data_IF_830408855267
#
_entry.id   IF_830408855267
#
_cell.length_a   1.000
_cell.length_b   1.000
_cell.length_c   1.000
_cell.angle_alpha   90.00
_cell.angle_beta   90.00
_cell.angle_gamma   90.00
#
_symmetry.space_group_name_H-M   'P 1'
#
loop_
_entity.id
_entity.type
_entity.pdbx_description
1 polymer ?
#
# COMPACT_ATOMS: atom_id res chain seq x y z
N UNK A 1 24.08 -19.79 -15.88
CA UNK A 1 23.08 -19.50 -17.04
C UNK A 1 23.50 -19.45 -18.23
N UNK A 2 22.99 -20.38 -19.11
CA UNK A 2 23.64 -20.66 -20.28
C UNK A 2 24.14 -19.47 -21.69
N UNK A 3 23.50 -18.68 -21.53
CA UNK A 3 23.68 -17.38 -22.49
C UNK A 3 25.14 -16.74 -22.35
N UNK A 4 25.49 -16.88 -20.72
CA UNK A 4 26.78 -16.42 -20.03
C UNK A 4 27.68 -17.57 -20.48
N UNK A 5 27.49 -18.11 -20.73
CA UNK A 5 28.74 -19.41 -21.02
C UNK A 5 28.55 -19.25 -22.26
N UNK A 6 27.68 -19.05 -23.07
CA UNK A 6 27.87 -19.23 -24.66
C UNK A 6 28.10 -17.70 -25.32
N UNK A 7 28.57 -16.57 -24.24
CA UNK A 7 28.86 -15.61 -24.87
C UNK A 7 30.48 -15.63 -24.09
N UNK A 8 30.81 -16.09 -22.94
CA UNK A 8 32.17 -16.67 -22.46
C UNK A 8 33.29 -17.47 -23.31
N UNK A 9 32.11 -18.48 -24.41
CA UNK A 9 32.68 -19.29 -25.45
C UNK A 9 32.59 -18.80 -26.64
N UNK A 10 32.29 -16.86 -27.33
CA UNK A 10 32.49 -16.59 -28.15
C UNK A 10 31.02 -16.85 -28.89
N UNK A 11 30.44 -17.76 -28.66
CA UNK A 11 29.30 -18.59 -29.37
C UNK A 11 28.18 -17.54 -29.73
N UNK A 12 27.81 -16.28 -29.38
CA UNK A 12 26.42 -15.58 -29.21
C UNK A 12 27.35 -14.26 -30.42
N UNK A 13 26.32 -14.28 -31.44
CA UNK A 13 26.95 -13.10 -32.30
C UNK A 13 26.43 -11.86 -31.57
N UNK A 14 26.69 -10.29 -31.48
CA UNK A 14 26.49 -9.20 -30.89
C UNK A 14 25.03 -8.93 -31.27
N UNK A 15 24.46 -9.32 -31.92
CA UNK A 15 22.87 -9.33 -32.34
C UNK A 15 22.06 -10.39 -31.33
N UNK A 16 22.63 -11.36 -30.93
CA UNK A 16 22.19 -12.61 -29.95
C UNK A 16 22.21 -11.82 -28.72
N UNK A 17 23.71 -11.40 -28.67
CA UNK A 17 23.90 -10.44 -26.76
C UNK A 17 22.92 -9.30 -26.69
N UNK A 18 22.71 -8.79 -27.44
CA UNK A 18 21.88 -7.34 -27.66
C UNK A 18 20.44 -7.77 -27.64
N UNK A 19 19.90 -8.89 -27.87
CA UNK A 19 18.59 -9.31 -27.86
C UNK A 19 18.38 -10.00 -26.55
N UNK A 20 19.70 -11.03 -25.88
CA UNK A 20 19.03 -11.23 -24.53
C UNK A 20 19.60 -10.14 -23.48
N UNK A 21 20.04 -8.93 -24.08
CA UNK A 21 19.94 -8.35 -23.04
C UNK A 21 18.47 -7.43 -23.15
N UNK A 22 17.91 -7.24 -24.17
CA UNK A 22 16.73 -6.48 -24.67
C UNK A 22 15.69 -7.56 -23.54
N UNK A 23 15.75 -8.50 -24.19
CA UNK A 23 14.62 -9.71 -23.35
C UNK A 23 14.54 -9.87 -22.04
N UNK A 24 16.46 -9.42 -21.22
CA UNK A 24 16.47 -9.44 -19.84
C UNK A 24 16.05 -7.99 -19.33
N UNK A 25 16.08 -6.98 -19.74
CA UNK A 25 15.32 -5.70 -19.47
C UNK A 25 13.71 -6.13 -19.57
N UNK A 26 13.20 -6.37 -20.38
CA UNK A 26 11.57 -6.85 -20.54
C UNK A 26 11.14 -7.59 -19.17
N UNK A 27 11.70 -8.46 -19.17
CA UNK A 27 12.12 -9.38 -17.74
C UNK A 27 12.05 -8.78 -16.75
N UNK A 28 13.16 -8.14 -16.31
CA UNK A 28 12.85 -7.09 -15.36
C UNK A 28 11.81 -6.18 -15.07
N UNK A 29 11.30 -5.59 -15.73
CA UNK A 29 10.24 -4.97 -16.19
C UNK A 29 8.72 -5.57 -16.01
N UNK A 30 9.02 -6.68 -16.21
CA UNK A 30 7.49 -7.12 -15.68
C UNK A 30 7.61 -7.73 -14.52
N UNK A 31 8.72 -8.24 -14.29
CA UNK A 31 8.96 -8.59 -12.78
C UNK A 31 8.79 -7.49 -11.74
N UNK A 32 9.24 -6.61 -11.71
CA UNK A 32 8.99 -5.24 -10.94
C UNK A 32 7.47 -4.87 -10.86
N UNK A 33 6.56 -4.54 -12.07
CA UNK A 33 5.42 -4.29 -12.57
C UNK A 33 4.59 -5.64 -11.81
N UNK A 34 5.01 -6.99 -11.63
CA UNK A 34 4.07 -8.07 -11.05
C UNK A 34 4.31 -7.94 -9.71
N UNK A 35 5.34 -7.67 -9.12
CA UNK A 35 5.34 -7.38 -7.67
C UNK A 35 4.60 -6.16 -7.16
N UNK A 36 4.87 -4.91 -7.88
CA UNK A 36 4.11 -3.65 -7.50
C UNK A 36 2.61 -4.05 -7.51
N UNK A 37 2.06 -4.70 -8.61
CA UNK A 37 0.78 -5.01 -8.65
C UNK A 37 0.05 -5.71 -6.95
N UNK A 38 1.31 -6.96 -7.16
CA UNK A 38 0.90 -7.95 -6.24
C UNK A 38 0.61 -6.74 -4.63
N UNK A 39 1.80 -6.14 -4.32
CA UNK A 39 1.99 -5.12 -3.22
C UNK A 39 0.66 -4.31 -3.41
N UNK A 40 -0.28 -3.45 -4.29
CA UNK A 40 -0.84 -2.88 -4.71
C UNK A 40 -2.28 -3.65 -3.97
N UNK A 41 -2.40 -4.52 -4.50
CA UNK A 41 -3.59 -5.11 -4.28
C UNK A 41 -3.82 -5.91 -2.86
N UNK A 42 -2.57 -5.77 -1.93
CA UNK A 42 -2.61 -6.28 -0.93
C UNK A 42 -2.66 -5.10 0.20
N UNK A 43 -2.16 -3.92 -0.18
CA UNK A 43 -2.30 -2.66 0.07
C UNK A 43 -3.56 -2.16 0.31
N UNK A 44 -4.68 -2.75 -0.59
CA UNK A 44 -5.86 -2.55 -0.78
C UNK A 44 -6.96 -3.70 0.24
N UNK A 45 -6.67 -4.35 0.31
CA UNK A 45 -7.00 -5.19 2.03
C UNK A 45 -7.33 -4.59 2.42
N UNK A 46 -6.11 -3.90 3.02
CA UNK A 46 -5.26 -2.58 4.57
C UNK A 46 -6.43 -2.21 4.39
N UNK A 47 -7.36 -1.07 3.85
CA UNK A 47 -7.75 0.36 3.60
C UNK A 47 -9.07 -0.28 3.83
N UNK A 48 -9.70 0.77 4.40
CA UNK A 48 -11.28 1.24 5.11
C UNK A 48 -11.89 2.22 4.45
N UNK A 49 -12.52 2.14 3.65
CA UNK A 49 -12.79 3.76 3.03
C UNK A 49 -14.14 3.90 4.00
N UNK A 50 -14.66 5.25 3.98
CA UNK A 50 -15.38 5.55 4.69
C UNK A 50 -16.02 7.21 3.97
N UNK A 51 -17.40 6.63 3.80
CA UNK A 51 -18.20 8.05 3.32
C UNK A 51 -18.81 8.52 4.66
N UNK A 52 -18.64 10.21 4.65
CA UNK A 52 -19.32 10.49 5.86
C UNK A 52 -19.50 12.03 5.17
N UNK A 53 -20.83 12.72 5.13
CA UNK A 53 -22.03 13.32 4.48
C UNK A 53 -21.44 13.48 3.09
N UNK A 54 -20.83 14.33 2.27
CA UNK A 54 -20.45 13.90 0.73
C UNK A 54 -19.14 14.27 0.57
N UNK A 55 -18.18 13.60 1.78
CA UNK A 55 -17.11 13.16 1.91
C UNK A 55 -16.65 12.20 2.14
N UNK A 56 -15.45 11.87 1.12
CA UNK A 56 -14.86 10.34 1.15
C UNK A 56 -13.47 10.47 2.31
N UNK A 57 -13.59 9.43 2.87
CA UNK A 57 -12.10 8.87 4.40
C UNK A 57 -11.62 7.86 3.87
N UNK A 58 -10.02 7.87 4.43
CA UNK A 58 -9.44 6.61 4.43
C UNK A 58 -8.92 5.91 5.78
N UNK A 59 -8.77 5.13 5.82
CA UNK A 59 -8.33 4.41 7.42
C UNK A 59 -7.44 3.29 6.51
N UNK A 60 -6.01 3.22 6.64
CA UNK A 60 -5.36 2.65 6.35
C UNK A 60 -4.32 1.92 7.73
N UNK A 61 -4.92 0.34 7.82
CA UNK A 61 -4.45 0.03 8.91
C UNK A 61 -3.06 -0.75 8.35
N UNK A 62 -1.62 -0.45 8.63
CA UNK A 62 -0.44 -0.75 8.38
C UNK A 62 0.45 -1.45 9.51
N UNK A 63 0.20 -2.61 9.83
CA UNK A 63 1.01 -3.74 11.01
C UNK A 63 0.18 -2.92 12.34
N UNK A 64 1.31 -2.04 13.14
CA UNK A 64 1.00 -1.66 14.25
C UNK A 64 0.49 -0.08 14.26
N UNK A 65 0.24 0.39 13.40
CA UNK A 65 0.16 1.87 12.78
C UNK A 65 -0.92 2.11 12.33
N UNK A 66 -2.40 2.91 12.14
CA UNK A 66 -3.09 3.29 11.39
C UNK A 66 -2.71 4.92 11.15
N UNK A 67 -3.14 5.01 9.91
CA UNK A 67 -3.29 6.71 9.01
C UNK A 67 -4.36 6.80 8.53
N UNK A 68 -5.13 7.62 8.24
CA UNK A 68 -6.39 8.33 8.88
C UNK A 68 -6.26 9.71 7.54
N UNK A 69 -6.58 9.36 6.43
CA UNK A 69 -6.69 10.10 5.50
C UNK A 69 -8.15 11.15 5.63
N UNK A 70 -8.13 12.43 6.17
CA UNK A 70 -9.60 12.85 6.77
C UNK A 70 -10.54 12.58 5.13
N UNK A 71 -9.85 13.65 3.90
CA UNK A 71 -11.17 14.07 3.48
C UNK A 71 -9.80 13.54 1.81
N UNK A 72 -9.62 12.20 1.34
CA UNK A 72 -9.52 11.60 -0.52
C UNK A 72 -9.25 12.92 -1.38
N UNK A 73 -10.30 13.77 -1.68
CA UNK A 73 -10.66 14.43 -2.46
C UNK A 73 -9.73 16.29 -2.62
N UNK A 74 -9.40 16.59 -1.32
CA UNK A 74 -8.82 17.20 -0.79
C UNK A 74 -7.29 17.56 -1.92
N UNK A 75 -6.88 18.65 -2.02
CA UNK A 75 -5.82 18.62 -2.91
C UNK A 75 -4.78 18.77 -1.57
N UNK A 76 -4.68 19.47 -0.63
CA UNK A 76 -4.11 19.04 0.33
C UNK A 76 -4.57 18.23 1.52
N UNK A 77 -4.36 16.67 1.32
CA UNK A 77 -4.73 15.85 1.54
C UNK A 77 -4.38 16.09 3.65
N UNK A 78 -5.02 16.16 4.26
CA UNK A 78 -5.20 16.00 5.71
C UNK A 78 -4.81 14.55 6.11
N UNK A 79 -3.45 13.87 6.57
CA UNK A 79 -3.30 12.69 7.26
C UNK A 79 -3.05 12.87 8.88
N UNK A 80 -3.43 11.93 9.43
CA UNK A 80 -3.14 11.80 10.53
C UNK A 80 -2.73 10.52 11.04
N UNK A 81 -2.62 9.97 12.02
CA UNK A 81 -1.73 8.86 12.52
C UNK A 81 -2.09 8.11 13.84
N UNK A 82 -2.21 7.03 14.25
CA UNK A 82 -2.62 6.63 15.36
C UNK A 82 -1.66 4.81 15.28
N UNK A 83 -1.03 4.89 17.03
CA UNK A 83 -0.57 2.93 17.15
C UNK A 83 -2.07 2.41 17.51
N UNK A 84 -2.23 1.01 16.61
CA UNK A 84 -3.43 -0.02 16.57
C UNK A 84 -3.01 -0.71 18.01
N UNK A 85 -4.15 -0.41 18.70
CA UNK A 85 -4.31 -1.48 20.34
C UNK A 85 -4.47 -2.26 20.49
N UNK A 86 -4.07 -3.35 21.00
CA UNK A 86 -4.21 -4.62 21.23
C UNK A 86 -5.85 -5.14 21.08
N UNK A 87 -6.65 -4.18 21.62
CA UNK A 87 -8.17 -4.62 21.55
C UNK A 87 -8.63 -3.97 20.48
N UNK A 88 -7.47 -3.70 18.76
CA UNK A 88 -8.24 -3.24 17.79
C UNK A 88 -8.25 -1.83 17.54
N UNK A 89 -8.57 -0.85 18.70
CA UNK A 89 -8.93 0.48 18.54
C UNK A 89 -8.03 1.15 18.15
N UNK A 90 -8.05 2.81 17.55
CA UNK A 90 -6.57 3.55 17.66
C UNK A 90 -6.44 4.00 18.81
N UNK A 91 -5.21 5.02 19.19
CA UNK A 91 -4.69 5.25 20.15
C UNK A 91 -4.55 6.59 19.63
N UNK A 92 -3.61 7.35 20.49
CA UNK A 92 -2.77 8.89 20.61
C UNK A 92 -2.86 9.11 18.93
N UNK A 93 -4.30 10.02 18.47
CA UNK A 93 -4.10 10.44 17.47
C UNK A 93 -3.06 11.63 16.99
N UNK A 94 -1.88 11.52 15.94
CA UNK A 94 -1.40 12.61 15.57
C UNK A 94 -1.24 13.31 14.41
N UNK A 95 -0.68 14.10 14.46
CA UNK A 95 -0.52 14.60 12.54
C UNK A 95 0.75 14.06 12.46
N UNK A 96 0.70 13.40 10.64
CA UNK A 96 0.98 13.16 9.76
C UNK A 96 1.41 13.18 8.52
N UNK A 97 2.11 13.36 7.82
CA UNK A 97 2.21 13.52 6.42
C UNK A 97 2.43 12.65 5.71
N UNK A 98 2.19 12.71 4.28
CA UNK A 98 2.06 11.92 3.22
C UNK A 98 3.78 11.05 2.92
N UNK A 99 4.92 11.94 3.11
CA UNK A 99 6.13 11.16 3.25
C UNK A 99 6.14 10.08 4.65
N UNK A 100 5.84 10.18 5.29
CA UNK A 100 5.57 9.69 6.93
C UNK A 100 5.07 8.00 6.15
N UNK A 101 3.57 8.52 5.66
CA UNK A 101 2.74 7.76 5.07
C UNK A 101 3.53 6.47 4.30
N UNK A 102 4.47 7.13 3.16
CA UNK A 102 5.12 6.46 2.03
C UNK A 102 6.18 5.45 2.77
N UNK A 103 7.03 5.91 3.43
CA UNK A 103 8.10 5.43 3.96
C UNK A 103 7.48 4.31 5.35
N UNK A 104 6.42 4.26 5.38
CA UNK A 104 6.24 2.88 6.40
C UNK A 104 5.53 1.70 5.32
N UNK A 105 4.97 2.34 4.00
CA UNK A 105 4.36 1.80 2.92
C UNK A 105 5.66 1.09 2.55
N UNK A 106 6.90 1.51 2.28
CA UNK A 106 8.11 0.33 2.05
C UNK A 106 8.66 -0.26 2.82
N UNK A 107 8.57 -0.60 4.26
CA UNK A 107 8.81 -1.13 5.42
C UNK A 107 8.37 -2.35 5.49
N UNK A 108 6.89 -2.21 5.27
CA UNK A 108 5.88 -3.23 5.09
C UNK A 108 5.96 -4.67 4.26
N UNK A 109 6.73 -5.49 4.88
CA UNK A 109 6.15 -6.89 4.44
C UNK A 109 4.94 -7.24 4.47
N UNK A 110 4.41 -7.28 3.11
CA UNK A 110 3.12 -7.21 2.95
C UNK A 110 1.77 -8.93 3.14
N UNK A 111 2.52 -9.15 4.20
CA UNK A 111 2.35 -10.83 4.89
C UNK A 111 0.77 -10.32 6.30
N UNK A 112 1.12 -8.93 6.81
CA UNK A 112 0.50 -9.23 8.05
C UNK A 112 -1.18 -9.22 7.62
N UNK A 113 -2.13 -10.46 8.39
CA UNK A 113 -3.42 -9.98 8.26
C UNK A 113 -3.82 -9.24 8.92
N UNK A 114 -4.37 -8.06 8.80
CA UNK A 114 -5.00 -7.04 9.55
C UNK A 114 -6.57 -7.69 9.54
N UNK A 115 -6.79 -7.45 10.82
CA UNK A 115 -7.76 -7.62 11.53
C UNK A 115 -9.11 -6.63 11.98
N UNK A 116 -10.12 -6.52 11.32
CA UNK A 116 -11.05 -4.98 12.17
C UNK A 116 -11.71 -5.86 12.82
N UNK A 117 -11.41 -4.92 14.01
CA UNK A 117 -12.35 -5.30 15.69
C UNK A 117 -13.13 -4.41 15.84
N UNK A 118 -14.53 -4.60 16.66
CA UNK A 118 -15.60 -3.39 16.99
C UNK A 118 -15.09 -1.76 17.05
N UNK A 119 -13.90 -1.92 18.42
CA UNK A 119 -13.09 -0.45 18.89
C UNK A 119 -13.02 0.45 17.05
N UNK A 120 -12.20 -0.18 16.06
CA UNK A 120 -12.01 0.75 15.26
C UNK A 120 -13.25 1.69 14.55
N UNK A 121 -14.82 0.76 14.88
CA UNK A 121 -15.93 1.50 14.25
C UNK A 121 -16.65 2.70 15.32
N UNK A 122 -16.03 2.24 16.24
CA UNK A 122 -16.61 3.85 17.66
C UNK A 122 -15.29 4.87 16.95
N UNK A 123 -14.03 4.44 17.35
CA UNK A 123 -13.16 5.34 16.48
C UNK A 123 -13.03 6.12 15.32
N UNK A 124 -13.79 5.16 14.24
CA UNK A 124 -13.82 6.18 12.73
C UNK A 124 -15.34 7.29 13.29
N UNK A 125 -16.28 6.37 14.37
CA UNK A 125 -17.47 7.94 14.37
C UNK A 125 -16.77 9.12 15.31
N UNK A 126 -15.73 8.66 16.05
CA UNK A 126 -15.51 10.27 16.75
C UNK A 126 -13.97 10.73 15.74
N UNK A 127 -13.97 10.30 14.46
CA UNK A 127 -13.45 10.66 13.96
C UNK A 127 -14.09 11.48 12.72
N UNK A 128 -14.68 11.01 11.68
CA UNK A 128 -15.74 10.91 10.51
C UNK A 128 -16.91 11.47 11.04
N UNK A 129 -17.47 10.92 12.15
CA UNK A 129 -19.22 11.88 12.89
C UNK A 129 -19.84 10.25 13.10
N UNK A 130 -20.82 10.51 13.16
CA UNK A 130 -21.90 9.68 14.18
C UNK A 130 -22.76 8.52 12.54
N UNK A 131 -22.59 9.30 11.41
CA UNK A 131 -23.26 8.56 10.46
C UNK A 131 -22.19 8.30 9.37
N UNK A 132 -21.45 7.86 9.58
CA UNK A 132 -19.64 7.16 8.77
C UNK A 132 -20.37 5.55 8.14
N UNK A 133 -20.57 5.78 6.75
CA UNK A 133 -20.72 4.56 6.25
C UNK A 133 -19.78 3.63 5.48
N UNK A 134 -19.50 2.62 6.01
CA UNK A 134 -18.31 1.80 5.27
C UNK A 134 -18.28 1.81 3.80
N UNK A 135 -17.31 1.61 3.26
CA UNK A 135 -17.34 1.34 1.70
C UNK A 135 -16.75 0.16 1.21
N UNK A 136 -17.70 -0.97 0.86
CA UNK A 136 -17.72 -2.27 0.61
C UNK A 136 -17.60 -2.35 -0.80
N UNK A 137 -16.29 -2.64 -1.30
CA UNK A 137 -16.40 -3.06 -2.70
C UNK A 137 -16.20 -1.56 -3.92
N UNK A 138 -15.81 -1.74 -4.88
CA UNK A 138 -15.94 -0.50 -6.12
C UNK A 138 -15.64 -1.89 -7.11
#
# INVERSE_FOLDING_TARGET
MKAKNDYDEKKLTKAEVEKVKKNSQEFIRFMIEHIQRKRGIEIEKTKIRVKYGDKYGEVLLLGKNAYVIHDIDQEEKRITKAEILPNGGLGKITKSSLEDLEKELLKIEILSKVFIKEPIFEDMKKIFGKNVEILINY
#
